data_IF_807916015086
#
_entry.id   IF_807916015086
#
_cell.length_a   1.000
_cell.length_b   1.000
_cell.length_c   1.000
_cell.angle_alpha   90.00
_cell.angle_beta   90.00
_cell.angle_gamma   90.00
#
_symmetry.space_group_name_H-M   'P 1'
#
loop_
_entity.id
_entity.type
_entity.pdbx_description
1 polymer ?
#
# COMPACT_ATOMS: atom_id res chain seq x y z
N UNK A 1 17.62 -28.32 -11.16
CA UNK A 1 16.99 -27.55 -11.19
C UNK A 1 17.38 -26.78 -9.70
N UNK A 2 17.79 -25.44 -10.01
CA UNK A 2 17.65 -24.49 -8.34
C UNK A 2 16.31 -23.79 -8.40
N UNK A 3 16.25 -24.67 -7.06
CA UNK A 3 14.38 -23.46 -6.66
C UNK A 3 14.36 -22.30 -6.75
N UNK A 4 13.99 -21.20 -6.81
CA UNK A 4 14.08 -20.15 -7.33
C UNK A 4 13.27 -19.50 -6.08
N UNK A 5 14.22 -18.42 -5.16
CA UNK A 5 13.54 -18.59 -4.25
C UNK A 5 13.11 -17.56 -4.37
N UNK A 6 11.62 -16.66 -4.13
CA UNK A 6 10.80 -15.54 -4.71
C UNK A 6 10.83 -14.91 -3.37
N UNK A 7 12.42 -13.88 -3.55
CA UNK A 7 11.90 -12.91 -2.21
C UNK A 7 10.64 -11.94 -2.10
N UNK A 8 10.11 -12.07 -0.74
CA UNK A 8 8.51 -10.92 -1.42
C UNK A 8 9.27 -9.95 -0.21
N UNK A 9 8.65 -8.60 -0.27
CA UNK A 9 8.65 -7.93 0.12
C UNK A 9 7.26 -7.51 1.52
N UNK A 10 7.69 -8.08 2.79
CA UNK A 10 6.85 -7.51 3.72
C UNK A 10 6.91 -6.84 4.29
N UNK A 11 7.55 -5.74 4.44
CA UNK A 11 7.61 -4.59 5.55
C UNK A 11 6.67 -3.45 4.48
N UNK A 12 6.06 -2.75 5.14
CA UNK A 12 5.29 -1.78 4.53
C UNK A 12 4.67 -0.88 5.23
N UNK A 13 4.79 0.46 4.57
CA UNK A 13 4.11 1.29 5.87
C UNK A 13 2.71 2.02 4.83
N UNK A 14 1.33 1.43 6.06
CA UNK A 14 0.07 1.79 5.43
C UNK A 14 -0.56 2.97 6.03
N UNK A 15 -1.13 4.18 5.24
CA UNK A 15 -1.70 4.54 5.59
C UNK A 15 -3.78 4.55 5.79
N UNK A 16 -3.86 3.26 4.91
CA UNK A 16 -5.61 3.33 5.09
C UNK A 16 -6.01 3.88 3.87
N UNK A 17 -7.55 3.86 4.33
CA UNK A 17 -8.27 3.87 3.04
C UNK A 17 -9.40 5.19 3.77
N UNK A 18 -9.46 6.42 2.33
CA UNK A 18 -9.55 7.78 1.87
C UNK A 18 -11.14 6.86 1.18
N UNK A 19 -12.37 7.54 2.23
CA UNK A 19 -13.55 7.27 0.96
C UNK A 19 -13.75 8.47 0.30
N UNK A 20 -14.26 8.49 -1.26
CA UNK A 20 -14.91 8.73 -2.24
C UNK A 20 -16.29 8.70 -2.64
N UNK A 21 -17.27 10.07 -2.74
CA UNK A 21 -18.19 9.65 -2.79
C UNK A 21 -18.60 9.81 -4.46
N UNK A 22 -17.42 10.11 -5.42
CA UNK A 22 -17.73 10.66 -6.81
C UNK A 22 -17.12 8.75 -7.29
N UNK A 23 -17.68 8.33 -7.83
CA UNK A 23 -16.58 6.53 -8.16
C UNK A 23 -15.43 6.85 -8.92
N UNK A 24 -16.23 8.38 -10.03
CA UNK A 24 -14.96 8.42 -11.34
C UNK A 24 -13.51 9.72 -10.58
N UNK A 25 -14.13 10.28 -9.38
CA UNK A 25 -13.06 10.50 -8.87
C UNK A 25 -11.65 9.75 -8.40
N UNK A 26 -11.97 8.58 -7.45
CA UNK A 26 -11.23 7.34 -7.28
C UNK A 26 -10.07 6.61 -8.25
N UNK A 27 -10.57 7.04 -9.90
CA UNK A 27 -10.24 6.28 -10.52
C UNK A 27 -8.87 7.51 -11.41
N UNK A 28 -10.07 8.87 -11.11
CA UNK A 28 -9.56 10.25 -12.42
C UNK A 28 -8.50 11.12 -11.45
N UNK A 29 -8.50 10.81 -10.50
CA UNK A 29 -7.93 11.47 -9.07
C UNK A 29 -6.71 10.84 -8.47
N UNK A 30 -5.05 11.46 -8.60
CA UNK A 30 -4.61 11.20 -8.00
C UNK A 30 -4.51 11.57 -6.17
N UNK A 31 -5.22 11.17 -5.74
CA UNK A 31 -5.78 12.17 -4.67
C UNK A 31 -4.82 12.29 -3.68
N UNK A 32 -4.00 11.37 -3.34
CA UNK A 32 -2.83 11.06 -2.64
C UNK A 32 -1.47 10.33 -3.15
N UNK A 33 -1.09 10.94 -4.59
CA UNK A 33 0.16 10.49 -5.48
C UNK A 33 1.00 12.08 -5.37
N UNK A 34 1.44 13.23 -4.31
CA UNK A 34 2.03 13.83 -4.75
C UNK A 34 3.69 12.84 -4.80
N UNK A 35 3.85 13.53 -5.96
CA UNK A 35 5.22 12.56 -6.33
C UNK A 35 6.48 12.84 -5.50
N UNK A 36 6.05 13.78 -4.18
CA UNK A 36 7.06 14.14 -3.51
C UNK A 36 7.02 13.88 -1.77
N UNK A 37 5.58 12.57 -1.38
CA UNK A 37 5.48 12.18 -0.17
C UNK A 37 7.06 10.96 0.25
N UNK A 38 7.32 11.20 1.30
CA UNK A 38 8.40 10.24 1.85
C UNK A 38 7.81 10.25 3.28
N UNK A 39 6.72 8.74 3.02
CA UNK A 39 6.19 8.64 4.00
C UNK A 39 7.22 7.86 5.04
N UNK A 40 7.31 8.35 6.60
CA UNK A 40 7.42 7.55 7.89
C UNK A 40 6.62 7.32 8.74
N UNK A 41 7.39 5.91 9.24
CA UNK A 41 6.38 5.38 10.43
C UNK A 41 5.89 6.83 11.30
N UNK A 42 4.88 6.75 11.86
CA UNK A 42 4.34 8.19 12.72
C UNK A 42 3.75 9.16 12.12
N UNK A 43 4.23 9.30 10.49
CA UNK A 43 4.24 10.93 10.02
C UNK A 43 2.27 10.83 9.82
N UNK A 44 2.06 12.23 9.27
CA UNK A 44 0.65 12.19 9.14
C UNK A 44 0.34 12.62 7.66
N UNK A 45 -0.69 12.15 6.93
CA UNK A 45 -0.59 12.57 5.52
C UNK A 45 -2.69 13.23 5.71
N UNK A 46 -2.68 13.92 5.30
CA UNK A 46 -4.76 14.23 5.06
C UNK A 46 -4.98 13.79 6.51
N UNK A 47 -4.32 13.99 7.48
CA UNK A 47 -5.08 13.76 9.04
C UNK A 47 -4.86 12.43 9.47
N UNK A 48 -4.61 11.33 8.26
CA UNK A 48 -4.00 10.02 8.71
C UNK A 48 -2.50 9.59 9.34
N UNK A 49 -2.34 8.94 9.89
CA UNK A 49 -1.02 8.18 10.44
C UNK A 49 -0.48 6.66 9.74
N UNK A 50 0.54 7.19 9.40
CA UNK A 50 1.53 5.97 8.40
C UNK A 50 1.98 4.75 9.70
N UNK A 51 1.20 3.69 9.52
CA UNK A 51 1.38 2.83 10.32
C UNK A 51 2.56 1.47 9.61
N UNK A 52 3.35 1.34 10.67
CA UNK A 52 5.25 0.75 9.69
C UNK A 52 3.50 -1.15 10.45
N UNK A 53 3.32 -1.62 9.11
CA UNK A 53 3.38 -2.85 8.96
C UNK A 53 4.24 -3.91 8.56
N UNK A 54 4.47 -5.32 9.07
CA UNK A 54 5.21 -6.76 8.30
C UNK A 54 4.01 -7.42 8.23
N UNK A 55 3.77 -7.78 6.93
CA UNK A 55 3.06 -8.80 6.61
C UNK A 55 3.78 -10.21 6.99
N UNK A 56 2.73 -10.69 7.75
CA UNK A 56 3.41 -12.46 7.68
C UNK A 56 2.90 -13.55 6.61
N UNK A 57 2.51 -12.70 5.46
CA UNK A 57 2.15 -13.49 4.36
C UNK A 57 3.20 -12.44 2.99
N UNK A 58 3.46 -13.25 1.81
CA UNK A 58 3.53 -12.48 0.71
C UNK A 58 2.38 -11.16 0.19
N UNK A 59 1.69 -11.49 0.91
CA UNK A 59 0.71 -9.89 0.30
C UNK A 59 0.24 -9.21 1.47
N UNK A 60 -0.02 -7.82 1.31
CA UNK A 60 -0.44 -7.39 2.10
C UNK A 60 -1.86 -6.84 1.65
N UNK A 61 -2.87 -7.14 2.81
CA UNK A 61 -4.32 -7.26 2.56
C UNK A 61 -5.29 -5.64 2.86
N UNK A 62 -5.39 -5.02 2.41
CA UNK A 62 -5.79 -3.60 2.84
C UNK A 62 -7.28 -3.83 3.20
N UNK A 63 -7.69 -4.94 3.44
CA UNK A 63 -9.14 -5.10 3.60
C UNK A 63 -9.57 -5.69 5.56
N UNK A 64 -7.73 -5.97 5.36
CA UNK A 64 -7.50 -6.97 6.93
C UNK A 64 -7.27 -6.29 8.31
N UNK A 65 -7.32 -6.70 9.40
CA UNK A 65 -7.07 -6.24 10.52
C UNK A 65 -6.19 -5.29 10.84
N UNK A 66 -5.31 -5.37 9.87
CA UNK A 66 -3.97 -4.45 10.27
C UNK A 66 -3.71 -3.41 9.91
N UNK A 67 -4.92 -2.82 9.12
CA UNK A 67 -5.33 -1.51 9.07
C UNK A 67 -5.63 -1.03 9.95
N UNK A 68 -5.63 0.06 10.88
CA UNK A 68 -6.42 0.91 12.14
C UNK A 68 -7.34 2.02 11.33
N UNK A 69 -8.04 1.54 10.11
CA UNK A 69 -8.76 2.49 9.14
C UNK A 69 -10.31 1.50 8.80
N UNK A 70 -11.29 2.11 9.23
CA UNK A 70 -12.86 1.42 8.65
C UNK A 70 -12.47 0.74 7.24
N UNK A 71 -12.83 -0.49 7.79
CA UNK A 71 -13.05 -0.87 5.65
C UNK A 71 -14.07 -0.04 5.46
N UNK A 72 -14.14 0.41 4.00
CA UNK A 72 -14.93 1.01 3.08
C UNK A 72 -14.68 0.74 1.78
N UNK A 73 -16.22 0.90 1.17
CA UNK A 73 -16.45 0.50 -0.56
C UNK A 73 -16.39 2.46 -0.86
N UNK A 74 -15.81 1.86 -1.92
CA UNK A 74 -15.79 3.24 -2.85
C UNK A 74 -14.68 3.99 -2.10
N UNK A 75 -13.34 3.50 -2.06
CA UNK A 75 -12.31 4.27 -1.47
C UNK A 75 -11.16 4.23 -2.05
N UNK A 76 -9.98 5.09 -2.14
CA UNK A 76 -9.18 4.71 -2.37
C UNK A 76 -7.53 4.69 -1.13
N UNK A 77 -7.06 3.08 -1.29
CA UNK A 77 -6.53 2.85 -0.05
C UNK A 77 -4.55 3.37 -0.44
N UNK A 78 -3.80 3.74 0.19
CA UNK A 78 -2.78 3.67 0.24
C UNK A 78 -1.40 3.02 0.77
N UNK A 79 -0.61 2.23 0.24
CA UNK A 79 0.31 1.71 0.91
C UNK A 79 1.55 1.57 0.40
N UNK A 80 2.68 2.10 0.79
CA UNK A 80 4.26 2.51 0.98
C UNK A 80 5.64 1.38 1.51
N UNK A 81 6.27 0.97 0.70
CA UNK A 81 7.22 0.39 1.00
C UNK A 81 8.52 1.18 0.33
N UNK A 82 9.46 1.03 0.97
CA UNK A 82 10.98 1.01 0.59
C UNK A 82 12.14 -0.03 0.17
N UNK A 83 12.23 0.14 -1.41
CA UNK A 83 12.89 -1.10 -2.07
C UNK A 83 14.13 -0.59 -1.88
N UNK A 84 15.36 -0.87 -1.61
CA UNK A 84 17.13 -0.49 -1.71
C UNK A 84 17.80 -1.94 -2.51
N UNK A 85 18.25 -1.60 -3.50
CA UNK A 85 19.29 -2.78 -4.01
C UNK A 85 20.82 -2.38 -4.53
N UNK A 86 21.63 -2.39 -3.90
CA UNK A 86 23.12 -1.99 -4.51
C UNK A 86 23.37 -2.33 -5.83
N UNK A 87 22.45 -3.44 -6.77
CA UNK A 87 22.51 -3.40 -8.17
C UNK A 87 21.51 -3.09 -9.02
N UNK A 88 21.36 -2.81 -10.34
CA UNK A 88 20.19 -2.87 -11.09
C UNK A 88 19.42 -4.25 -11.01
N UNK A 89 18.24 -4.35 -10.74
CA UNK A 89 17.15 -5.54 -10.68
C UNK A 89 15.68 -4.78 -11.00
N UNK A 90 15.34 -5.91 -11.78
CA UNK A 90 13.98 -5.98 -11.46
C UNK A 90 13.16 -6.13 -10.66
N UNK A 91 11.92 -5.43 -10.11
CA UNK A 91 11.09 -5.26 -8.91
C UNK A 91 9.91 -5.51 -9.75
N UNK A 92 8.77 -6.18 -9.02
CA UNK A 92 7.64 -6.31 -9.34
C UNK A 92 6.55 -6.20 -8.41
N UNK A 93 5.42 -5.60 -8.60
CA UNK A 93 4.61 -4.83 -7.68
C UNK A 93 3.52 -5.65 -8.29
N UNK A 94 2.64 -6.36 -7.69
CA UNK A 94 1.13 -6.96 -8.07
C UNK A 94 0.21 -6.48 -7.26
N UNK A 95 -0.22 -5.97 -7.88
CA UNK A 95 -1.63 -5.30 -7.18
C UNK A 95 -3.05 -6.10 -7.89
N UNK A 96 -3.74 -6.52 -6.94
CA UNK A 96 -4.77 -7.63 -7.11
C UNK A 96 -6.75 -6.63 -6.41
N UNK A 97 -7.77 -7.05 -6.64
CA UNK A 97 -8.66 -6.86 -6.61
C UNK A 97 -9.59 -8.31 -6.24
N UNK A 98 -10.02 -8.45 -5.16
CA UNK A 98 -11.14 -9.53 -5.02
C UNK A 98 -12.60 -8.76 -5.15
N UNK A 99 -13.10 -8.80 -6.57
CA UNK A 99 -14.20 -7.91 -6.75
C UNK A 99 -15.17 -8.77 -7.44
N UNK A 100 -15.00 -9.84 -7.01
CA UNK A 100 -16.52 -11.47 -7.07
C UNK A 100 -16.80 -11.65 -8.09
#
# INVERSE_FOLDING_TARGET
MATKTDFYIQEWLLLGSFPEKDPKKIIAEKQFAPKDIEPKAGSRTAGKVWQRYVSPNPVVDLLGPAIQSPIRTNCSAYAFTYLFSSRACTAKLLVGSDDG
#
